data_IF_721222986947
#
_entry.id   IF_721222986947
#
_cell.length_a   1.000
_cell.length_b   1.000
_cell.length_c   1.000
_cell.angle_alpha   90.00
_cell.angle_beta   90.00
_cell.angle_gamma   90.00
#
_symmetry.space_group_name_H-M   'P 1'
#
loop_
_entity.id
_entity.type
_entity.pdbx_description
1 polymer ?
#
# COMPACT_ATOMS: atom_id res chain seq x y z
N UNK A 1 -0.12 4.16 -11.74
CA UNK A 1 0.54 2.51 -11.46
C UNK A 1 0.47 1.73 -12.59
N UNK A 2 1.30 1.06 -12.48
CA UNK A 2 1.07 0.19 -13.59
C UNK A 2 0.98 -1.06 -12.96
N UNK A 3 0.22 -2.55 -13.77
CA UNK A 3 0.58 -3.79 -12.50
C UNK A 3 1.37 -4.08 -12.35
N UNK A 4 2.41 -4.04 -13.17
CA UNK A 4 3.80 -4.89 -12.73
C UNK A 4 4.27 -4.11 -11.15
N UNK A 5 3.74 -2.67 -11.37
CA UNK A 5 4.05 -1.46 -9.47
C UNK A 5 3.27 -2.03 -8.53
N UNK A 6 2.31 -3.21 -8.45
CA UNK A 6 1.21 -3.72 -7.33
C UNK A 6 2.23 -5.06 -6.79
N UNK A 7 2.62 -5.22 -6.05
CA UNK A 7 3.32 -6.22 -5.21
C UNK A 7 2.94 -6.80 -4.21
N UNK A 8 3.30 -8.18 -3.53
CA UNK A 8 2.79 -8.51 -2.64
C UNK A 8 4.33 -8.29 -1.76
N UNK A 9 4.11 -7.88 -0.38
CA UNK A 9 5.22 -7.75 0.16
C UNK A 9 4.79 -8.39 1.61
N UNK A 10 6.20 -8.73 2.49
CA UNK A 10 6.07 -9.18 3.95
C UNK A 10 6.17 -7.56 4.78
N UNK A 11 5.06 -7.62 5.46
CA UNK A 11 4.51 -7.01 6.45
C UNK A 11 5.21 -6.91 7.84
N UNK A 12 6.08 -5.72 8.51
CA UNK A 12 7.03 -6.06 9.81
C UNK A 12 5.62 -6.81 10.49
N UNK A 13 4.74 -6.86 10.71
CA UNK A 13 3.63 -7.17 11.78
C UNK A 13 3.19 -8.97 11.60
N UNK A 14 4.01 -9.25 10.04
CA UNK A 14 4.16 -10.85 10.04
C UNK A 14 2.70 -11.35 8.65
N UNK A 15 1.82 -10.74 8.65
CA UNK A 15 1.00 -10.65 7.41
C UNK A 15 1.17 -9.93 6.06
N UNK A 16 1.25 -10.89 5.10
CA UNK A 16 1.45 -10.31 3.81
C UNK A 16 0.53 -9.11 3.32
N UNK A 17 1.23 -8.64 2.28
CA UNK A 17 0.19 -7.24 2.45
C UNK A 17 0.54 -7.24 0.51
N UNK A 18 -0.69 -6.68 0.28
CA UNK A 18 0.19 -6.39 -1.36
C UNK A 18 -0.19 -4.14 -1.44
N UNK A 19 0.60 -3.73 -1.68
CA UNK A 19 1.61 -2.45 -1.90
C UNK A 19 2.23 -1.89 -3.31
N UNK A 20 2.01 -0.55 -3.31
CA UNK A 20 2.80 -0.04 -5.03
C UNK A 20 3.90 0.19 -4.10
N UNK A 21 4.99 -0.62 -5.65
CA UNK A 21 6.20 -0.10 -5.04
C UNK A 21 6.71 1.17 -4.90
N UNK A 22 7.36 1.32 -3.94
CA UNK A 22 7.89 3.27 -3.84
C UNK A 22 9.59 2.76 -3.38
N UNK A 23 9.91 3.46 -3.44
CA UNK A 23 11.53 3.81 -2.96
C UNK A 23 11.74 2.74 -1.62
N UNK A 24 10.74 3.21 -0.77
CA UNK A 24 10.43 2.28 0.47
C UNK A 24 10.99 1.04 0.20
N UNK A 25 10.00 0.52 -0.80
CA UNK A 25 10.35 -0.89 -0.50
C UNK A 25 11.94 -1.65 -1.76
N UNK A 26 11.94 -1.10 -2.32
CA UNK A 26 13.17 -0.82 -3.35
C UNK A 26 14.13 -0.88 -2.61
N UNK A 27 14.46 0.13 -1.02
CA UNK A 27 15.29 0.00 -0.25
C UNK A 27 15.31 -0.96 0.54
N UNK A 28 13.91 -1.63 0.27
CA UNK A 28 14.25 -2.76 1.62
C UNK A 28 14.42 -4.13 0.85
N UNK A 29 14.04 -4.13 -0.36
CA UNK A 29 14.99 -5.35 -0.97
C UNK A 29 16.07 -4.76 -1.35
N UNK A 30 16.94 -3.94 -1.48
CA UNK A 30 18.58 -4.01 -0.95
C UNK A 30 19.28 -4.71 -0.05
N UNK A 31 18.09 -5.05 1.06
CA UNK A 31 18.68 -5.18 2.39
C UNK A 31 18.80 -4.17 3.49
N UNK A 32 18.39 -2.73 3.49
CA UNK A 32 18.67 -1.85 4.26
C UNK A 32 17.41 -2.08 4.83
N UNK A 33 17.58 -1.49 6.28
CA UNK A 33 16.20 -1.35 7.64
C UNK A 33 16.66 0.00 8.36
N UNK A 34 15.58 0.10 8.62
CA UNK A 34 15.21 1.68 9.11
C UNK A 34 14.54 1.34 10.93
N UNK A 35 15.41 1.27 11.56
CA UNK A 35 14.79 0.95 13.05
C UNK A 35 14.30 2.33 13.45
N UNK A 36 12.85 1.71 14.28
CA UNK A 36 11.74 2.66 14.80
C UNK A 36 12.51 3.20 15.66
N UNK A 37 13.42 4.71 16.34
CA UNK A 37 14.22 4.98 17.11
C UNK A 37 13.01 5.42 18.61
N UNK A 38 11.25 5.62 18.27
CA UNK A 38 10.52 5.58 19.01
C UNK A 38 9.28 4.87 18.71
N UNK A 39 9.24 3.36 19.54
CA UNK A 39 7.69 3.16 19.78
C UNK A 39 7.10 3.61 20.36
N UNK A 40 5.81 3.21 19.89
CA UNK A 40 4.11 3.94 20.52
C UNK A 40 3.78 3.15 20.93
N UNK A 41 4.28 1.70 20.58
CA UNK A 41 3.73 0.23 21.48
C UNK A 41 1.81 0.41 20.41
N UNK A 42 1.59 0.43 19.06
CA UNK A 42 0.44 1.05 18.89
C UNK A 42 0.11 -0.49 18.42
N UNK A 43 0.69 -1.31 17.69
CA UNK A 43 0.21 -2.49 17.88
C UNK A 43 0.68 -4.10 18.61
N UNK A 44 0.21 -4.61 18.99
CA UNK A 44 0.09 -6.02 20.07
C UNK A 44 1.06 -7.02 19.10
N UNK A 45 0.31 -7.31 17.76
CA UNK A 45 1.26 -8.20 16.71
C UNK A 45 2.90 -7.96 16.83
N UNK A 46 3.40 -6.64 16.55
CA UNK A 46 4.77 -6.06 16.12
C UNK A 46 5.52 -6.54 17.33
N UNK A 47 6.93 -7.04 16.69
CA UNK A 47 7.35 -7.24 17.96
C UNK A 47 8.56 -6.44 18.58
N UNK A 48 8.34 -4.82 18.15
CA UNK A 48 8.79 -3.68 18.54
C UNK A 48 10.16 -3.57 18.95
N UNK A 49 11.00 -4.20 17.93
CA UNK A 49 12.37 -4.44 17.89
C UNK A 49 13.51 -4.17 16.92
N UNK A 50 14.39 -4.39 17.44
CA UNK A 50 15.61 -3.97 15.74
C UNK A 50 15.39 -5.25 14.70
N UNK A 51 14.41 -6.50 15.13
CA UNK A 51 14.00 -7.83 14.38
C UNK A 51 13.26 -6.94 12.76
N UNK A 52 12.91 -6.16 12.85
CA UNK A 52 11.58 -5.56 12.03
C UNK A 52 12.22 -4.24 11.69
N UNK A 53 12.25 -5.00 10.12
CA UNK A 53 13.03 -4.20 8.81
C UNK A 53 12.61 -2.38 9.42
N UNK A 54 10.99 -2.06 9.76
CA UNK A 54 10.77 -0.99 9.60
C UNK A 54 9.55 -0.76 10.54
N UNK A 55 8.80 0.31 10.74
CA UNK A 55 7.81 0.67 11.54
C UNK A 55 6.78 0.95 10.71
N UNK A 56 5.97 -0.10 10.68
CA UNK A 56 5.02 0.22 9.91
C UNK A 56 3.52 1.43 9.67
N UNK A 57 3.51 1.62 11.26
CA UNK A 57 2.93 2.73 11.59
C UNK A 57 3.25 4.62 11.01
N UNK A 58 4.87 4.21 11.17
CA UNK A 58 5.25 5.29 10.51
C UNK A 58 5.53 5.43 9.13
N UNK A 59 5.63 4.49 8.22
CA UNK A 59 5.34 4.56 7.11
C UNK A 59 3.91 4.53 6.21
N UNK A 60 3.00 4.62 7.11
CA UNK A 60 1.44 4.86 6.73
C UNK A 60 1.19 5.96 7.02
N UNK A 61 1.80 6.82 7.77
CA UNK A 61 1.98 8.22 8.62
C UNK A 61 2.35 8.63 7.15
N UNK A 62 3.43 8.40 7.11
CA UNK A 62 4.04 9.04 5.61
C UNK A 62 3.64 9.07 4.56
N UNK A 63 2.61 7.96 4.09
CA UNK A 63 2.08 7.89 2.78
C UNK A 63 0.61 8.91 2.82
N UNK A 64 0.16 8.79 4.58
CA UNK A 64 -0.72 9.97 4.30
C UNK A 64 -0.59 11.62 3.98
N UNK A 65 0.72 11.80 4.49
CA UNK A 65 1.68 13.17 4.05
C UNK A 65 2.02 13.14 2.76
N UNK A 66 2.19 12.23 2.17
CA UNK A 66 2.67 12.25 0.18
C UNK A 66 4.30 12.10 0.44
N UNK A 67 4.73 11.92 1.31
CA UNK A 67 6.20 11.32 1.34
C UNK A 67 6.24 10.06 0.73
N UNK A 68 6.24 10.40 -0.72
CA UNK A 68 6.74 9.02 -1.26
C UNK A 68 7.85 8.17 -1.33
N UNK A 69 9.25 8.53 -0.83
CA UNK A 69 10.24 8.15 -0.72
C UNK A 69 10.23 7.01 1.03
N UNK A 70 9.11 7.76 1.58
CA UNK A 70 9.16 6.85 2.59
C UNK A 70 8.19 6.20 3.00
N UNK A 71 6.50 6.30 2.43
CA UNK A 71 5.40 5.90 2.84
C UNK A 71 5.47 4.48 2.19
N UNK A 72 4.56 3.20 2.86
CA UNK A 72 4.04 2.63 2.36
C UNK A 72 2.50 2.37 1.65
N UNK A 73 2.32 2.47 0.32
CA UNK A 73 0.89 2.40 -0.27
C UNK A 73 0.44 1.50 -0.21
N UNK A 74 -0.38 0.79 0.25
CA UNK A 74 -1.53 -0.40 0.34
C UNK A 74 -2.31 -0.02 -1.16
N UNK A 75 -2.40 -1.32 -1.63
CA UNK A 75 -3.70 -1.27 -2.52
C UNK A 75 -4.15 -2.21 -3.10
N UNK A 76 -5.03 -2.59 -3.62
CA UNK A 76 -5.91 -3.96 -4.28
C UNK A 76 -5.12 -4.47 -5.51
N UNK A 77 -5.65 -5.14 -6.00
CA UNK A 77 -5.37 -5.91 -7.01
C UNK A 77 -5.30 -5.50 -8.42
N UNK A 78 -6.66 -4.64 -8.47
CA UNK A 78 -6.52 -3.79 -9.54
C UNK A 78 -6.60 -2.15 -9.28
N UNK A 79 -5.89 -1.58 -8.62
CA UNK A 79 -4.75 -0.31 -8.59
C UNK A 79 -4.21 0.23 -9.92
N UNK A 80 -4.06 -0.73 -11.12
CA UNK A 80 -3.05 -0.29 -12.36
C UNK A 80 -4.79 -0.22 -12.48
N UNK A 81 -5.94 -0.13 -12.92
CA UNK A 81 -6.61 -0.09 -13.43
C UNK A 81 -7.49 1.71 -13.26
N UNK A 82 -7.02 2.13 -12.30
CA UNK A 82 -7.73 3.53 -12.10
C UNK A 82 -6.23 4.43 -12.88
N UNK A 83 -6.39 5.47 -13.36
CA UNK A 83 -5.60 6.07 -14.75
C UNK A 83 -5.66 7.49 -14.54
N UNK A 84 -7.03 7.68 -13.08
CA UNK A 84 -6.36 9.43 -13.04
C UNK A 84 -7.46 9.49 -12.06
N UNK A 85 -7.72 11.11 -10.91
CA UNK A 85 -8.15 11.44 -10.42
C UNK A 85 -9.34 12.02 -10.69
N UNK A 86 -10.75 11.40 -9.44
CA UNK A 86 -12.38 11.27 -9.92
C UNK A 86 -12.79 11.88 -9.22
N UNK A 87 -13.67 12.27 -9.08
CA UNK A 87 -15.12 12.35 -8.09
C UNK A 87 -15.54 11.43 -7.41
N UNK A 88 -15.99 10.78 -6.38
CA UNK A 88 -17.16 10.41 -6.09
C UNK A 88 -18.09 8.94 -6.93
N UNK A 89 -18.67 10.52 -7.34
CA UNK A 89 -19.73 10.50 -8.16
C UNK A 89 -19.11 9.85 -9.71
N UNK A 90 -18.23 10.33 -10.33
CA UNK A 90 -17.97 9.88 -11.44
C UNK A 90 -17.55 8.63 -11.38
N UNK A 91 -16.83 7.71 -10.64
CA UNK A 91 -15.78 6.87 -10.19
C UNK A 91 -17.58 6.10 -10.01
N UNK A 92 -18.95 5.99 -9.27
CA UNK A 92 -20.16 5.33 -8.85
C UNK A 92 -20.61 4.88 -10.59
N UNK A 93 -20.66 6.46 -11.42
CA UNK A 93 -21.14 6.31 -12.38
C UNK A 93 -20.16 5.39 -13.66
N UNK A 94 -18.94 5.34 -13.41
CA UNK A 94 -18.06 4.29 -14.31
C UNK A 94 -18.52 3.12 -14.22
N UNK A 95 -18.77 2.66 -12.44
CA UNK A 95 -18.96 1.14 -12.24
C UNK A 95 -20.40 0.71 -12.54
N UNK A 96 -21.11 1.68 -12.52
CA UNK A 96 -23.21 1.29 -13.24
C UNK A 96 -22.71 1.47 -14.78
N UNK A 97 -21.95 2.21 -15.29
CA UNK A 97 -22.20 1.87 -16.94
C UNK A 97 -21.36 0.47 -17.20
N UNK A 98 -20.12 0.24 -16.53
CA UNK A 98 -19.59 -1.53 -17.08
C UNK A 98 -20.30 -2.14 -16.30
N UNK A 99 -21.54 -2.12 -15.06
CA UNK A 99 -21.91 -2.91 -14.64
C UNK A 99 -22.95 -3.56 -16.07
N UNK A 100 -23.51 -2.32 -16.37
CA UNK A 100 -25.00 -2.76 -17.51
C UNK A 100 -24.27 -3.07 -18.41
N UNK A 101 -23.14 -3.05 -18.99
CA UNK A 101 -23.01 -3.03 -20.29
C UNK A 101 -22.44 -4.85 -20.14
N UNK A 102 -21.99 -5.24 -18.83
CA UNK A 102 -21.65 -6.26 -19.14
C UNK A 102 -22.98 -7.44 -18.46
N UNK A 103 -23.76 -7.02 -17.65
CA UNK A 103 -24.68 -7.42 -16.67
C UNK A 103 -25.32 -9.20 -17.60
N UNK A 104 -25.36 -8.95 -18.65
CA UNK A 104 -25.57 -9.61 -19.27
C UNK A 104 -24.76 -11.47 -19.42
N UNK A 105 -23.35 -11.06 -18.96
CA UNK A 105 -22.71 -12.09 -19.16
C UNK A 105 -22.34 -12.74 -17.67
N UNK A 106 -23.08 -12.72 -16.96
CA UNK A 106 -23.52 -13.10 -15.59
C UNK A 106 -24.50 -14.64 -16.05
#
# INVERSE_FOLDING_TARGET
AKREDIRIIKSPVGMPARAINSPLLERLDAGETFTARKCNGCLTACKKDDSIPYCISRALIAAVKGDWDNGLFFAGSNADRVDRIMSVQELINEIMTDYRLNKSDI
#
